data_IF_346647241649
#
_entry.id   IF_346647241649
#
_cell.length_a   1.000
_cell.length_b   1.000
_cell.length_c   1.000
_cell.angle_alpha   90.00
_cell.angle_beta   90.00
_cell.angle_gamma   90.00
#
_symmetry.space_group_name_H-M   'P 1'
#
loop_
_entity.id
_entity.type
_entity.pdbx_description
1 polymer ?
#
# COMPACT_ATOMS: atom_id res chain seq x y z
N UNK A 1 13.92 61.71 30.07
CA UNK A 1 14.35 60.67 29.61
C UNK A 1 13.33 59.79 29.71
N UNK A 2 12.24 59.10 28.59
CA UNK A 2 11.20 58.18 29.02
C UNK A 2 12.16 57.14 28.30
N UNK A 3 12.35 56.33 29.02
CA UNK A 3 12.32 54.66 28.50
C UNK A 3 11.55 54.24 27.99
N UNK A 4 11.03 54.24 26.80
CA UNK A 4 9.85 52.97 26.07
C UNK A 4 10.28 51.29 25.84
N UNK A 5 9.82 50.70 26.68
CA UNK A 5 10.09 49.06 26.44
C UNK A 5 9.08 48.54 25.95
N UNK A 6 9.78 47.98 24.49
CA UNK A 6 8.95 47.42 23.79
C UNK A 6 8.82 45.88 23.62
N UNK A 7 7.27 45.93 24.49
CA UNK A 7 7.63 43.87 24.76
C UNK A 7 7.11 43.58 23.52
N UNK A 8 8.38 42.61 23.26
CA UNK A 8 7.67 42.00 21.37
C UNK A 8 7.53 40.76 22.32
N UNK A 9 6.11 40.66 22.16
CA UNK A 9 5.19 39.22 22.51
C UNK A 9 5.33 38.20 21.11
N UNK A 10 6.47 37.15 21.22
CA UNK A 10 6.32 36.10 20.20
C UNK A 10 4.99 35.42 20.28
N UNK A 11 4.52 35.19 19.26
CA UNK A 11 3.20 34.36 18.94
C UNK A 11 3.90 33.06 18.96
N UNK A 12 3.84 31.89 19.31
CA UNK A 12 4.64 30.70 18.98
C UNK A 12 3.25 30.40 18.14
N UNK A 13 3.48 29.87 17.03
CA UNK A 13 2.34 29.10 15.90
C UNK A 13 2.78 27.85 16.60
N UNK A 14 2.04 27.21 17.12
CA UNK A 14 1.51 26.05 17.52
C UNK A 14 1.19 25.02 16.24
N UNK A 15 2.35 25.18 15.35
CA UNK A 15 1.65 24.27 14.21
C UNK A 15 1.46 22.54 14.51
N UNK A 16 -0.10 22.44 14.45
CA UNK A 16 -0.73 21.40 15.34
C UNK A 16 -0.45 20.30 14.03
N UNK A 17 0.33 19.21 13.96
CA UNK A 17 0.91 18.62 12.82
C UNK A 17 -0.69 17.37 12.83
N UNK A 18 -1.43 17.74 11.79
CA UNK A 18 -2.54 16.60 11.42
C UNK A 18 -1.77 15.58 11.72
N UNK A 19 -2.28 14.87 12.63
CA UNK A 19 -1.84 13.42 12.61
C UNK A 19 -2.83 12.64 11.48
N UNK A 20 -1.77 12.22 10.06
CA UNK A 20 -2.07 11.21 9.64
C UNK A 20 -3.18 10.34 10.25
N UNK A 21 -4.19 9.46 9.80
CA UNK A 21 -4.92 8.86 10.46
C UNK A 21 -4.17 7.26 9.25
N UNK A 22 -3.26 6.71 10.09
CA UNK A 22 -2.88 5.27 9.99
C UNK A 22 -3.30 4.50 9.33
N UNK A 23 -5.00 4.12 10.08
CA UNK A 23 -6.00 3.52 9.53
C UNK A 23 -6.67 3.78 8.28
N UNK A 24 -7.07 4.90 8.37
CA UNK A 24 -7.60 5.02 6.74
C UNK A 24 -6.36 5.45 5.59
N UNK A 25 -5.46 5.57 5.79
CA UNK A 25 -4.34 5.77 4.82
C UNK A 25 -3.51 4.19 4.15
N UNK A 26 -3.67 3.51 5.27
CA UNK A 26 -3.46 1.96 4.60
C UNK A 26 -5.09 1.49 3.48
N UNK A 27 -6.21 1.90 4.45
CA UNK A 27 -7.26 1.40 3.20
C UNK A 27 -7.07 2.16 1.99
N UNK A 28 -6.87 3.23 1.87
CA UNK A 28 -6.81 4.01 0.87
C UNK A 28 -6.15 3.18 -0.31
N UNK A 29 -4.59 3.05 0.55
CA UNK A 29 -3.16 1.86 -0.22
C UNK A 29 -4.07 0.97 -0.74
N UNK A 30 -4.97 0.35 0.26
CA UNK A 30 -4.86 -1.11 -0.13
C UNK A 30 -6.51 -1.03 -1.37
N UNK A 31 -6.92 -0.21 -1.17
CA UNK A 31 -8.15 -0.21 -1.90
C UNK A 31 -7.67 0.61 -3.01
N UNK A 32 -6.59 1.05 -3.75
CA UNK A 32 -5.76 1.56 -4.96
C UNK A 32 -5.33 0.07 -5.67
N UNK A 33 -4.43 -0.58 -4.64
CA UNK A 33 -3.87 -1.81 -5.30
C UNK A 33 -5.49 -2.72 -5.52
N UNK A 34 -5.96 -2.84 -4.71
CA UNK A 34 -7.26 -3.03 -5.11
C UNK A 34 -7.68 -3.06 -7.04
N UNK A 35 -7.93 -1.64 -7.18
CA UNK A 35 -8.49 -1.56 -8.23
C UNK A 35 -7.69 -1.88 -9.47
N UNK A 36 -5.89 -1.85 -9.11
CA UNK A 36 -5.24 -2.45 -10.21
C UNK A 36 -5.05 -3.29 -10.25
N UNK A 37 -5.47 -4.46 -9.70
CA UNK A 37 -5.69 -6.01 -9.58
C UNK A 37 -7.15 -6.22 -10.22
N UNK A 38 -8.22 -5.32 -10.06
CA UNK A 38 -9.14 -5.41 -10.48
C UNK A 38 -9.14 -4.83 -12.19
N UNK A 39 -8.40 -4.73 -12.64
CA UNK A 39 -7.79 -3.96 -14.23
C UNK A 39 -7.05 -5.44 -14.67
N UNK A 40 -6.34 -6.03 -14.05
CA UNK A 40 -5.97 -7.29 -14.28
C UNK A 40 -6.20 -8.62 -14.65
N UNK A 41 -7.21 -8.55 -13.46
CA UNK A 41 -7.56 -10.06 -13.32
C UNK A 41 -8.82 -10.43 -14.53
N UNK A 42 -9.90 -9.72 -14.97
CA UNK A 42 -10.67 -10.11 -16.11
C UNK A 42 -9.86 -10.38 -17.09
N UNK A 43 -8.69 -9.60 -17.68
CA UNK A 43 -7.77 -10.54 -18.70
C UNK A 43 -7.30 -11.47 -18.42
N UNK A 44 -6.41 -11.70 -17.15
CA UNK A 44 -6.26 -13.17 -16.86
C UNK A 44 -7.28 -14.45 -16.87
N UNK A 45 -8.44 -13.82 -16.61
CA UNK A 45 -9.53 -14.63 -16.77
C UNK A 45 -10.24 -14.89 -18.33
N UNK A 46 -9.84 -14.12 -18.82
CA UNK A 46 -10.33 -14.25 -20.19
C UNK A 46 -11.61 -13.27 -20.60
N UNK A 47 -12.03 -12.67 -19.60
CA UNK A 47 -13.34 -12.09 -19.13
C UNK A 47 -13.14 -10.54 -20.56
N UNK A 48 -11.66 -10.37 -20.33
CA UNK A 48 -11.51 -8.60 -21.46
C UNK A 48 -10.29 -9.90 -22.48
N UNK A 49 -10.52 -9.03 -23.30
CA UNK A 49 -9.18 -8.56 -24.20
C UNK A 49 -7.74 -8.51 -23.49
N UNK A 50 -6.82 -9.13 -24.12
CA UNK A 50 -5.39 -8.92 -23.14
C UNK A 50 -5.52 -7.12 -23.86
N UNK A 51 -4.62 -6.63 -23.06
CA UNK A 51 -4.53 -5.07 -23.54
C UNK A 51 -3.04 -4.49 -22.39
N UNK A 52 -1.94 -4.90 -23.41
CA UNK A 52 -0.62 -4.54 -22.99
C UNK A 52 -0.29 -3.08 -22.50
N UNK A 53 -0.72 -2.04 -22.38
CA UNK A 53 -0.55 -0.56 -22.10
C UNK A 53 -1.46 -0.33 -20.67
N UNK A 54 -2.96 -1.10 -20.77
CA UNK A 54 -3.54 -0.91 -19.75
C UNK A 54 -2.72 -2.36 -18.46
N UNK A 55 -1.81 -3.11 -18.84
CA UNK A 55 -1.43 -4.11 -17.50
C UNK A 55 -0.15 -3.53 -17.08
N UNK A 56 0.75 -2.76 -18.17
CA UNK A 56 1.83 -1.88 -17.74
C UNK A 56 1.23 -1.11 -16.60
N UNK A 57 0.06 0.10 -17.08
CA UNK A 57 -0.33 0.53 -15.90
C UNK A 57 -0.81 0.55 -14.95
N UNK A 58 -1.23 -0.81 -14.87
CA UNK A 58 -1.53 -1.75 -13.37
C UNK A 58 -0.50 -2.15 -12.60
N UNK A 59 0.38 -2.36 -13.38
CA UNK A 59 1.80 -2.82 -12.67
C UNK A 59 2.23 -1.33 -12.26
N UNK A 60 2.93 -0.55 -12.90
CA UNK A 60 3.29 0.89 -12.55
C UNK A 60 2.45 1.39 -11.55
N UNK A 61 1.33 1.46 -11.58
CA UNK A 61 0.50 1.78 -10.72
C UNK A 61 0.56 0.90 -8.99
N UNK A 62 0.41 0.09 -8.65
CA UNK A 62 1.24 -1.15 -7.96
C UNK A 62 2.79 -0.91 -7.25
N UNK A 63 3.53 -0.36 -8.60
CA UNK A 63 4.81 -0.08 -7.99
C UNK A 63 4.67 1.10 -7.42
N UNK A 64 4.01 2.25 -7.61
CA UNK A 64 3.87 3.13 -7.04
C UNK A 64 2.81 3.61 -5.87
N UNK A 65 2.20 2.84 -5.81
CA UNK A 65 1.45 2.46 -4.46
C UNK A 65 2.57 1.97 -3.48
N UNK A 66 3.46 0.95 -3.85
CA UNK A 66 4.81 0.45 -2.90
C UNK A 66 5.60 1.78 -2.30
N UNK A 67 6.01 2.09 -3.07
CA UNK A 67 6.67 3.20 -2.78
C UNK A 67 6.02 4.61 -1.67
N UNK A 68 4.37 4.52 -1.51
CA UNK A 68 3.83 5.15 -0.52
C UNK A 68 3.88 4.32 0.45
N UNK A 69 4.35 3.01 0.42
CA UNK A 69 3.15 1.84 1.78
C UNK A 69 4.49 1.91 2.48
N UNK A 70 4.79 3.01 3.17
CA UNK A 70 5.55 3.09 4.69
C UNK A 70 5.09 2.42 5.72
N UNK A 71 5.62 1.29 6.12
CA UNK A 71 5.14 0.30 6.86
C UNK A 71 4.85 0.58 8.72
N UNK A 72 6.52 1.98 8.61
CA UNK A 72 6.91 2.44 9.94
C UNK A 72 5.60 3.17 10.28
N UNK A 73 5.12 4.06 9.12
CA UNK A 73 4.12 5.31 9.31
C UNK A 73 2.94 4.84 9.35
N UNK A 74 2.58 4.14 8.44
CA UNK A 74 0.88 3.25 8.24
C UNK A 74 0.58 1.96 9.90
N UNK A 75 1.58 1.56 10.18
CA UNK A 75 1.33 0.79 11.22
C UNK A 75 2.16 0.63 12.36
N UNK A 76 1.34 1.81 13.10
CA UNK A 76 2.52 2.56 14.33
C UNK A 76 1.90 1.52 15.33
N UNK A 77 2.42 1.50 16.76
CA UNK A 77 1.95 1.37 18.02
C UNK A 77 0.63 1.64 18.36
N UNK A 78 -0.68 0.87 18.65
CA UNK A 78 -1.83 1.17 19.20
C UNK A 78 -2.71 1.57 18.03
N UNK A 79 -2.31 1.23 16.75
CA UNK A 79 -3.27 1.50 15.53
C UNK A 79 -3.71 0.32 15.02
N UNK A 80 -3.93 -1.01 16.00
CA UNK A 80 -4.29 -2.45 15.76
C UNK A 80 -5.68 -2.18 16.24
N UNK A 81 -6.20 -1.35 16.83
CA UNK A 81 -7.78 -1.03 17.68
C UNK A 81 -8.38 0.05 16.53
N UNK A 82 -9.52 0.09 16.40
CA UNK A 82 -10.73 0.54 15.63
C UNK A 82 -11.53 0.17 14.31
N UNK A 83 -11.85 1.01 13.21
CA UNK A 83 -11.86 0.47 12.06
C UNK A 83 -10.85 0.35 11.29
N UNK A 84 -10.38 -1.22 11.86
CA UNK A 84 -9.20 -2.02 10.72
C UNK A 84 -9.84 -3.18 11.09
N UNK A 85 -9.17 -4.23 9.96
CA UNK A 85 -9.17 -5.19 9.64
C UNK A 85 -7.54 -5.94 9.84
N UNK A 86 -6.77 -5.34 10.09
CA UNK A 86 -5.42 -5.47 10.52
C UNK A 86 -5.36 -6.04 11.87
N UNK A 87 -4.61 -7.62 12.23
CA UNK A 87 -4.61 -8.44 12.86
C UNK A 87 -3.14 -7.99 14.33
N UNK A 88 -3.40 -7.87 15.19
CA UNK A 88 -2.26 -7.65 16.18
C UNK A 88 -1.25 -8.44 15.56
N UNK A 89 -1.46 -9.80 15.15
CA UNK A 89 -0.13 -10.52 14.34
C UNK A 89 0.83 -9.44 13.65
N UNK A 90 0.33 -8.43 13.20
CA UNK A 90 1.63 -7.57 12.54
C UNK A 90 2.52 -6.87 13.35
N UNK A 91 2.07 -6.22 14.78
CA UNK A 91 3.14 -6.01 15.66
C UNK A 91 3.94 -6.94 16.37
N UNK A 92 3.42 -8.14 16.33
CA UNK A 92 4.40 -9.16 17.34
C UNK A 92 5.16 -10.04 16.21
N UNK A 93 4.65 -9.64 14.40
CA UNK A 93 5.95 -10.74 13.55
C UNK A 93 6.19 -9.30 12.71
N UNK A 94 6.55 -8.03 12.75
CA UNK A 94 6.68 -7.06 12.26
C UNK A 94 8.20 -7.42 11.25
N UNK A 95 8.58 -8.25 11.46
CA UNK A 95 9.91 -8.39 10.61
C UNK A 95 9.24 -9.54 9.19
N UNK A 96 8.40 -10.49 9.69
CA UNK A 96 7.80 -11.34 8.72
C UNK A 96 6.41 -10.39 7.97
N UNK A 97 5.75 -9.60 8.51
CA UNK A 97 4.81 -8.60 7.89
C UNK A 97 5.59 -7.63 6.60
N UNK A 98 7.08 -6.87 7.01
CA UNK A 98 8.22 -6.85 6.06
C UNK A 98 8.44 -7.16 4.63
N UNK A 99 8.68 -8.43 5.26
CA UNK A 99 9.37 -9.64 4.10
C UNK A 99 7.88 -9.55 3.45
N UNK A 100 6.77 -9.78 3.58
CA UNK A 100 5.76 -10.29 2.80
C UNK A 100 5.24 -8.73 1.79
N UNK A 101 5.97 -7.99 2.12
CA UNK A 101 5.47 -6.78 1.53
C UNK A 101 6.64 -6.56 0.40
N UNK A 102 7.84 -6.66 0.83
CA UNK A 102 8.95 -6.96 -0.01
C UNK A 102 8.78 -8.22 -0.84
N UNK A 103 8.18 -8.95 -0.15
CA UNK A 103 7.64 -10.41 -1.43
C UNK A 103 6.72 -9.41 -2.53
N UNK A 104 5.70 -9.08 -2.43
CA UNK A 104 5.15 -8.27 -3.05
C UNK A 104 5.90 -7.08 -3.84
N UNK A 105 6.74 -6.52 -3.54
CA UNK A 105 7.49 -5.17 -4.35
C UNK A 105 8.04 -5.81 -5.62
N UNK A 106 8.93 -6.92 -5.09
CA UNK A 106 9.60 -8.14 -6.10
C UNK A 106 8.95 -8.59 -7.54
N UNK A 107 7.91 -9.29 -6.61
CA UNK A 107 6.58 -9.62 -8.08
C UNK A 107 6.12 -8.44 -8.75
N UNK A 108 5.92 -7.34 -7.87
CA UNK A 108 5.73 -6.54 -9.15
C UNK A 108 6.62 -6.00 -10.18
N UNK A 109 8.06 -5.69 -9.36
CA UNK A 109 9.14 -5.15 -9.82
C UNK A 109 9.49 -6.45 -11.06
N UNK A 110 9.37 -7.49 -11.11
CA UNK A 110 9.56 -8.76 -12.33
C UNK A 110 8.39 -8.53 -13.01
N UNK A 111 7.20 -8.28 -12.91
CA UNK A 111 6.08 -7.91 -13.71
C UNK A 111 6.50 -7.06 -14.74
N UNK A 112 7.18 -5.92 -14.10
CA UNK A 112 7.48 -4.73 -14.91
C UNK A 112 8.69 -5.08 -15.68
N UNK A 113 9.37 -5.85 -15.37
CA UNK A 113 10.66 -5.88 -16.20
C UNK A 113 10.48 -6.93 -17.23
N UNK A 114 9.45 -8.11 -17.19
CA UNK A 114 8.89 -8.88 -18.12
C UNK A 114 8.30 -8.58 -19.21
N UNK A 115 7.42 -7.19 -18.73
CA UNK A 115 6.62 -6.71 -20.03
C UNK A 115 5.66 -7.79 -20.82
N UNK A 116 4.80 -8.41 -20.04
CA UNK A 116 4.44 -9.47 -20.99
C UNK A 116 3.53 -9.41 -22.26
N UNK A 117 3.54 -9.77 -23.45
CA UNK A 117 3.03 -9.53 -24.79
C UNK A 117 1.64 -10.02 -24.92
N UNK A 118 1.26 -10.75 -24.08
CA UNK A 118 -0.29 -11.66 -24.65
C UNK A 118 -0.08 -11.85 -22.96
N UNK A 119 -1.54 -12.75 -22.95
CA UNK A 119 -2.22 -13.16 -21.94
C UNK A 119 -2.05 -14.38 -20.79
N UNK A 120 -0.76 -14.88 -21.85
CA UNK A 120 -0.33 -16.46 -21.06
C UNK A 120 0.87 -15.69 -20.26
N UNK A 121 1.85 -14.84 -20.82
CA UNK A 121 2.87 -14.44 -20.49
C UNK A 121 2.15 -13.53 -18.76
N UNK A 122 1.05 -12.61 -19.28
CA UNK A 122 -0.03 -12.06 -18.45
C UNK A 122 -0.38 -13.06 -17.14
N UNK A 123 -0.61 -14.28 -16.99
CA UNK A 123 -0.46 -15.13 -16.22
C UNK A 123 0.19 -15.60 -15.36
N UNK A 124 1.62 -15.97 -15.84
CA UNK A 124 2.70 -16.04 -15.44
C UNK A 124 3.09 -15.13 -14.45
N UNK A 125 3.45 -13.86 -14.79
CA UNK A 125 3.86 -12.59 -14.04
C UNK A 125 2.55 -12.47 -12.89
N UNK A 126 1.07 -12.57 -13.17
CA UNK A 126 0.30 -11.90 -12.14
C UNK A 126 0.19 -13.16 -10.95
N UNK A 127 0.73 -14.63 -11.25
CA UNK A 127 0.27 -15.80 -10.37
C UNK A 127 1.07 -14.79 -8.97
N UNK A 128 2.49 -14.41 -8.89
CA UNK A 128 3.42 -14.39 -8.19
C UNK A 128 2.68 -13.22 -7.21
N UNK A 129 2.26 -12.20 -7.77
CA UNK A 129 1.81 -10.89 -7.49
C UNK A 129 -0.08 -11.62 -6.54
N UNK A 130 -0.24 -11.98 -7.24
CA UNK A 130 -1.74 -12.56 -6.10
C UNK A 130 -1.66 -13.54 -5.18
N UNK A 131 -0.75 -14.28 -5.33
CA UNK A 131 0.05 -15.06 -4.13
C UNK A 131 0.54 -14.21 -3.17
N UNK A 132 1.19 -13.33 -3.09
CA UNK A 132 1.48 -12.24 -2.12
C UNK A 132 0.35 -11.66 -1.34
N UNK A 133 -0.39 -11.00 -2.19
CA UNK A 133 -1.95 -10.60 -1.36
C UNK A 133 -2.40 -11.57 -0.73
N UNK A 134 -2.57 -12.72 -0.98
CA UNK A 134 -3.16 -13.94 -0.70
C UNK A 134 -2.01 -14.44 0.97
N UNK A 135 -1.00 -14.45 0.73
CA UNK A 135 -0.37 -14.82 1.56
C UNK A 135 -0.46 -14.27 2.87
N UNK A 136 -0.11 -12.89 2.30
CA UNK A 136 0.68 -11.48 3.59
C UNK A 136 -1.50 -11.79 4.09
N UNK A 137 -2.47 -11.21 3.56
CA UNK A 137 -3.99 -11.13 3.80
C UNK A 137 -4.59 -12.81 5.10
N UNK A 138 -3.92 -13.86 4.76
CA UNK A 138 -4.20 -14.97 5.44
C UNK A 138 -3.11 -14.32 6.66
N UNK A 139 -2.37 -14.06 6.66
CA UNK A 139 -1.49 -13.90 8.09
C UNK A 139 -1.86 -12.97 9.15
N UNK A 140 -2.11 -11.56 8.14
CA UNK A 140 -1.57 -10.03 8.90
C UNK A 140 -3.12 -9.94 9.03
N UNK A 141 -4.28 -10.29 8.29
CA UNK A 141 -5.41 -9.36 7.85
C UNK A 141 -6.96 -10.20 8.81
N UNK A 142 -7.89 -9.45 9.36
CA UNK A 142 -8.98 -10.56 9.59
C UNK A 142 -10.13 -11.17 8.32
N UNK A 143 -10.32 -11.96 8.45
CA UNK A 143 -11.36 -12.54 6.93
C UNK A 143 -12.56 -11.35 7.09
N UNK A 144 -13.04 -11.43 5.94
CA UNK A 144 -14.31 -10.68 5.81
C UNK A 144 -15.38 -11.32 5.80
N UNK A 145 -15.94 -10.70 7.09
CA UNK A 145 -17.23 -10.93 7.09
C UNK A 145 -18.38 -10.50 6.07
#
# INVERSE_FOLDING_TARGET
MKTLVLALSALALASSAAFADPIADRKALMKERGGAMGQLAPMVKGEKPYDAAAAMTAFESLHANGEKFDIDALFPAGSDTGDTKALPKIWEDMAGFKAAEEKFEAAVAAAIAAKPQDVDALKQVFGPIGASCGGCHQTYRAPQS
#
